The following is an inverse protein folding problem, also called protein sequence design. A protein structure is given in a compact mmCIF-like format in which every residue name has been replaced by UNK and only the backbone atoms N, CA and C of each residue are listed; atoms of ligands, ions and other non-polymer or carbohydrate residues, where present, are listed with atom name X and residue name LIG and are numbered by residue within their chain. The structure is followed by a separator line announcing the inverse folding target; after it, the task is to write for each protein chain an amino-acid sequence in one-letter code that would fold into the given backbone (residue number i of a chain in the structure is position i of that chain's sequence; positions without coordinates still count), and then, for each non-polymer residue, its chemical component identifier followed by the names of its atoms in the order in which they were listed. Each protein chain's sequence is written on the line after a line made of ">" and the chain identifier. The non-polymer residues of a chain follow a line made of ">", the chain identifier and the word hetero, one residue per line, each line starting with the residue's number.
data_IF_706448623135
#
_entry.id   IF_706448623135
#
_cell.length_a   1.000
_cell.length_b   1.000
_cell.length_c   1.000
_cell.angle_alpha   90.00
_cell.angle_beta   90.00
_cell.angle_gamma   90.00
#
_symmetry.space_group_name_H-M   'P 1'
#
loop_
_entity.id
_entity.type
_entity.pdbx_description
1 polymer ?
#
# COMPACT_ATOMS: atom_id res chain seq x y z
N UNK A 1 7.18 21.85 -61.10
CA UNK A 1 6.25 23.23 -60.78
C UNK A 1 6.36 23.86 -59.37
N UNK A 2 7.32 24.82 -59.48
CA UNK A 2 7.47 25.97 -58.68
C UNK A 2 7.06 26.01 -57.05
N UNK A 3 7.88 26.08 -56.27
CA UNK A 3 8.45 27.49 -55.76
C UNK A 3 7.45 27.90 -55.09
N UNK A 4 7.29 28.34 -54.16
CA UNK A 4 8.22 29.24 -53.12
C UNK A 4 8.42 29.42 -51.44
N UNK A 5 9.42 29.47 -51.34
CA UNK A 5 9.37 29.79 -49.56
C UNK A 5 9.24 31.14 -49.13
N UNK A 6 8.70 31.41 -47.90
CA UNK A 6 9.04 32.45 -47.77
C UNK A 6 9.41 32.55 -45.52
N UNK A 7 10.56 33.16 -45.80
CA UNK A 7 11.51 33.32 -44.21
C UNK A 7 10.90 34.71 -44.05
N UNK A 8 10.64 34.82 -42.84
CA UNK A 8 10.96 36.24 -42.01
C UNK A 8 10.25 36.03 -41.05
N UNK A 9 10.79 36.02 -39.67
CA UNK A 9 11.66 36.56 -39.27
C UNK A 9 11.65 37.36 -37.69
N UNK A 10 12.36 37.55 -36.98
CA UNK A 10 12.89 38.51 -35.74
C UNK A 10 11.50 38.49 -34.80
N UNK A 11 11.33 38.60 -33.58
CA UNK A 11 11.72 39.38 -32.25
C UNK A 11 12.00 38.99 -30.74
N UNK A 12 13.06 38.96 -30.81
CA UNK A 12 13.60 39.11 -28.90
C UNK A 12 12.68 39.97 -28.35
N UNK A 13 11.79 39.70 -27.26
CA UNK A 13 11.56 40.52 -26.44
C UNK A 13 11.99 39.98 -24.45
N UNK A 14 13.09 40.01 -24.35
CA UNK A 14 13.26 39.96 -22.85
C UNK A 14 12.76 41.10 -22.19
N UNK A 15 11.99 40.03 -20.90
CA UNK A 15 12.12 41.15 -20.04
C UNK A 15 12.03 39.98 -18.90
N UNK A 16 13.16 40.73 -17.85
CA UNK A 16 13.76 40.80 -16.81
C UNK A 16 12.89 41.02 -15.54
N UNK A 17 11.99 40.53 -14.88
CA UNK A 17 11.49 40.87 -13.68
C UNK A 17 12.43 40.45 -12.81
N UNK A 18 13.45 41.32 -12.09
CA UNK A 18 14.03 41.31 -10.69
C UNK A 18 12.56 41.29 -9.66
N UNK A 19 12.53 40.14 -9.00
CA UNK A 19 11.93 40.34 -7.64
C UNK A 19 13.12 40.36 -6.39
N UNK A 20 12.99 41.30 -6.19
CA UNK A 20 13.86 41.82 -4.90
C UNK A 20 13.33 41.29 -3.43
N UNK A 21 14.02 39.96 -3.34
CA UNK A 21 13.39 39.67 -1.65
C UNK A 21 13.59 40.31 -0.39
N UNK A 22 12.76 40.99 0.69
CA UNK A 22 13.01 41.07 1.80
C UNK A 22 13.50 40.39 2.71
N UNK A 23 14.30 40.59 2.87
CA UNK A 23 15.41 39.99 4.24
C UNK A 23 14.74 40.49 5.15
N UNK A 24 14.00 39.85 6.45
CA UNK A 24 13.92 40.05 7.82
C UNK A 24 14.88 39.33 8.29
N UNK A 25 15.76 40.11 9.26
CA UNK A 25 16.78 39.41 9.87
C UNK A 25 16.32 39.87 11.37
N UNK A 26 16.21 38.85 12.19
CA UNK A 26 15.77 38.88 13.63
C UNK A 26 16.69 38.04 14.06
N UNK A 27 17.44 38.90 14.99
CA UNK A 27 18.69 38.27 15.96
C UNK A 27 18.64 37.51 16.81
N UNK A 28 19.54 36.79 17.24
CA UNK A 28 20.35 36.25 18.36
C UNK A 28 19.49 36.23 19.65
N UNK A 29 19.41 35.05 20.31
CA UNK A 29 19.99 34.98 21.55
C UNK A 29 20.35 33.77 21.95
N UNK A 30 21.61 33.74 21.45
CA UNK A 30 22.88 32.70 22.14
C UNK A 30 22.78 32.83 23.79
N UNK A 31 22.31 31.84 24.65
CA UNK A 31 23.39 31.62 26.05
C UNK A 31 22.92 30.01 26.30
N UNK A 32 24.10 30.08 26.27
CA UNK A 32 24.83 28.85 27.18
C UNK A 32 24.13 28.31 28.32
N UNK A 33 24.25 27.04 28.25
CA UNK A 33 24.27 26.36 30.06
C UNK A 33 24.79 25.36 29.37
N UNK A 34 26.08 24.90 29.36
CA UNK A 34 26.57 23.71 30.08
C UNK A 34 26.55 23.25 31.70
N UNK A 35 26.40 21.85 31.72
CA UNK A 35 26.30 21.80 33.05
C UNK A 35 25.09 21.38 33.64
N UNK A 36 24.74 19.96 33.67
CA UNK A 36 24.89 18.94 35.02
C UNK A 36 24.41 17.57 34.28
N UNK A 37 25.27 16.28 34.44
CA UNK A 37 25.21 15.31 34.74
C UNK A 37 25.06 14.89 36.26
N UNK A 38 23.89 14.44 36.69
CA UNK A 38 24.06 13.70 37.89
C UNK A 38 22.36 12.65 37.58
N UNK A 39 22.90 11.65 37.91
CA UNK A 39 21.92 10.67 38.37
C UNK A 39 20.44 10.80 39.07
N UNK A 40 19.38 10.64 38.62
CA UNK A 40 18.63 9.75 39.61
C UNK A 40 17.98 8.85 38.82
N UNK A 41 17.86 7.60 39.12
CA UNK A 41 16.72 6.73 39.36
C UNK A 41 15.25 7.00 39.65
N UNK A 42 14.73 6.13 38.74
CA UNK A 42 13.34 6.18 39.95
C UNK A 42 12.10 7.12 39.91
N UNK A 43 11.12 6.97 39.02
CA UNK A 43 9.78 6.83 39.12
C UNK A 43 8.59 6.30 37.91
N UNK A 44 8.45 5.02 37.99
CA UNK A 44 7.22 5.00 37.26
C UNK A 44 6.12 5.66 36.88
N UNK A 45 5.90 6.26 35.57
CA UNK A 45 4.62 6.26 35.13
C UNK A 45 3.91 5.05 34.17
N UNK A 46 3.58 4.19 34.89
CA UNK A 46 2.76 3.14 34.67
C UNK A 46 1.62 3.87 34.13
N UNK A 47 2.20 4.05 32.11
CA UNK A 47 0.72 4.28 31.23
C UNK A 47 -0.28 2.75 31.13
N UNK A 48 -0.81 2.56 32.09
CA UNK A 48 -2.07 1.60 32.39
C UNK A 48 -2.74 1.21 30.49
N UNK A 49 -1.73 1.15 29.84
CA UNK A 49 -2.21 0.37 28.38
C UNK A 49 -2.60 -1.10 28.79
N UNK A 50 -4.32 -1.36 29.02
CA UNK A 50 -5.03 -2.50 28.31
C UNK A 50 -4.16 -3.55 27.82
N UNK A 51 -3.10 -4.47 27.98
CA UNK A 51 -2.29 -5.03 26.99
C UNK A 51 -3.50 -6.06 26.61
N UNK A 52 -3.79 -5.67 25.44
CA UNK A 52 -5.14 -6.47 24.98
C UNK A 52 -3.97 -7.72 24.74
N UNK A 53 -4.75 -8.93 25.07
CA UNK A 53 -3.61 -10.33 24.67
C UNK A 53 -3.66 -10.06 23.87
N UNK A 54 -2.25 -10.70 22.63
CA UNK A 54 -1.78 -10.91 22.07
C UNK A 54 -2.42 -12.63 21.67
N UNK A 55 -3.79 -12.79 21.64
CA UNK A 55 -4.22 -13.94 21.24
C UNK A 55 -3.32 -15.15 20.23
N UNK A 56 -2.45 -14.57 19.64
CA UNK A 56 -1.29 -15.59 18.54
C UNK A 56 -0.68 -15.60 19.31
N UNK A 57 -0.16 -15.35 20.60
CA UNK A 57 0.79 -15.64 21.18
C UNK A 57 2.24 -14.64 20.77
N UNK A 58 3.49 -15.54 20.91
CA UNK A 58 5.17 -14.81 20.24
C UNK A 58 4.77 -15.47 18.88
N UNK A 59 5.67 -14.43 18.07
CA UNK A 59 5.49 -14.98 16.34
C UNK A 59 7.05 -16.02 16.95
N UNK A 60 6.44 -16.92 15.76
CA UNK A 60 7.84 -18.05 15.39
C UNK A 60 8.85 -17.63 14.72
N UNK A 61 8.86 -16.39 13.39
CA UNK A 61 9.31 -16.04 12.96
C UNK A 61 9.10 -14.49 12.44
N UNK A 62 9.49 -14.30 11.93
CA UNK A 62 9.40 -12.76 10.76
C UNK A 62 10.10 -12.96 9.27
N UNK A 63 9.60 -12.55 8.42
CA UNK A 63 9.82 -12.25 7.34
C UNK A 63 10.85 -11.12 6.92
N UNK A 64 12.44 -11.97 6.46
CA UNK A 64 13.21 -10.61 6.36
C UNK A 64 13.21 -9.94 5.23
N UNK A 65 12.79 -8.46 5.51
CA UNK A 65 12.52 -7.42 4.36
C UNK A 65 13.85 -6.56 4.36
N UNK A 66 14.49 -7.03 2.84
CA UNK A 66 15.98 -5.99 2.54
C UNK A 66 15.49 -4.43 1.71
N UNK A 67 13.68 -4.39 1.80
CA UNK A 67 14.10 -2.96 0.58
C UNK A 67 12.43 -2.35 1.22
N UNK A 68 11.77 -3.11 2.03
CA UNK A 68 10.72 -2.78 2.27
C UNK A 68 10.03 -2.52 3.47
N UNK A 69 9.97 -1.12 3.54
CA UNK A 69 9.92 -0.86 5.15
C UNK A 69 8.31 -0.07 5.82
N UNK A 70 7.43 -0.56 4.62
CA UNK A 70 6.15 -0.04 4.89
C UNK A 70 5.01 -1.15 5.75
N UNK A 71 5.48 -2.33 5.46
CA UNK A 71 5.15 -3.54 6.14
C UNK A 71 5.90 -4.43 7.02
N UNK A 72 5.62 -5.26 7.48
CA UNK A 72 6.21 -6.66 8.16
C UNK A 72 5.07 -7.06 8.13
N UNK A 73 5.91 -9.04 8.35
CA UNK A 73 5.10 -10.65 8.08
C UNK A 73 5.83 -10.76 9.42
N UNK A 74 4.79 -11.54 10.27
CA UNK A 74 4.79 -12.09 11.13
C UNK A 74 4.63 -13.46 11.20
N UNK A 75 5.18 -14.40 11.62
CA UNK A 75 4.66 -15.84 11.90
C UNK A 75 4.41 -16.71 12.69
N UNK A 76 3.45 -17.26 13.27
CA UNK A 76 2.74 -17.80 14.20
C UNK A 76 2.28 -19.02 14.11
N UNK A 77 3.13 -19.99 13.80
CA UNK A 77 3.14 -21.67 13.50
C UNK A 77 2.19 -21.70 11.71
N UNK A 78 0.79 -21.90 11.66
CA UNK A 78 0.45 -21.86 9.94
C UNK A 78 0.01 -20.55 10.07
N UNK A 79 -0.13 -19.85 11.01
CA UNK A 79 -0.67 -18.39 10.46
C UNK A 79 0.23 -17.43 10.38
N UNK A 80 -0.24 -16.38 9.24
CA UNK A 80 0.77 -15.07 9.12
C UNK A 80 0.27 -14.02 9.23
N UNK A 81 0.47 -13.27 9.73
CA UNK A 81 0.27 -11.53 10.25
C UNK A 81 0.79 -10.53 9.30
N UNK A 82 0.21 -10.08 8.34
CA UNK A 82 0.95 -8.81 7.38
C UNK A 82 0.65 -7.80 8.53
N UNK A 83 1.29 -6.74 8.87
CA UNK A 83 1.21 -5.48 9.16
C UNK A 83 1.76 -4.01 8.49
N UNK A 84 0.81 -3.35 8.06
CA UNK A 84 1.43 -2.22 7.19
C UNK A 84 1.64 -1.01 8.35
N UNK A 85 2.57 0.42 8.04
CA UNK A 85 2.93 1.05 8.37
C UNK A 85 1.72 1.99 8.81
N UNK A 86 0.36 1.94 8.28
CA UNK A 86 -0.53 3.07 8.40
C UNK A 86 -1.45 2.26 9.13
N UNK A 87 -1.21 0.66 9.81
CA UNK A 87 -1.90 0.18 11.15
C UNK A 87 -2.83 -1.34 10.72
N UNK A 88 -2.89 -0.94 9.61
CA UNK A 88 -3.72 -2.11 8.80
C UNK A 88 -2.81 -3.31 9.05
N UNK A 89 -4.01 -4.46 9.48
CA UNK A 89 -3.48 -5.60 9.76
C UNK A 89 -4.07 -6.88 8.95
N UNK A 90 -3.71 -7.98 8.48
CA UNK A 90 -4.40 -8.60 7.60
C UNK A 90 -3.50 -10.04 8.34
N UNK A 91 -4.59 -10.64 9.20
CA UNK A 91 -4.30 -12.28 9.41
C UNK A 91 -4.84 -13.52 8.18
N UNK A 92 -3.66 -14.20 7.70
CA UNK A 92 -3.93 -14.96 6.58
C UNK A 92 -3.80 -16.51 7.44
N UNK A 93 -5.20 -16.83 7.73
CA UNK A 93 -5.70 -18.58 7.68
C UNK A 93 -5.98 -19.57 7.01
N UNK A 94 -4.81 -20.67 7.18
CA UNK A 94 -4.99 -21.76 6.36
C UNK A 94 -6.19 -22.30 6.41
N UNK A 95 -6.56 -23.09 5.26
CA UNK A 95 -7.77 -23.64 4.65
C UNK A 95 -8.08 -24.47 5.77
N UNK A 96 -7.44 -25.52 6.42
CA UNK A 96 -7.63 -26.62 7.27
C UNK A 96 -7.38 -25.99 8.53
N UNK A 97 -7.45 -24.47 9.06
CA UNK A 97 -7.19 -23.73 10.13
C UNK A 97 -8.18 -23.47 10.75
N UNK A 98 -9.21 -23.25 11.64
CA UNK A 98 -9.74 -22.26 12.49
C UNK A 98 -9.26 -20.70 13.04
N UNK A 99 -10.40 -20.03 12.36
CA UNK A 99 -9.74 -18.47 13.08
C UNK A 99 -10.13 -18.25 14.17
N UNK A 100 -8.45 -17.82 14.63
CA UNK A 100 -8.48 -18.24 16.69
C UNK A 100 -9.36 -16.96 16.79
N UNK A 101 -10.02 -17.58 18.43
CA UNK A 101 -11.53 -16.81 18.77
C UNK A 101 -10.30 -15.65 19.59
N UNK A 102 -11.45 -14.58 19.76
CA UNK A 102 -10.89 -13.18 20.74
C UNK A 102 -9.77 -12.26 20.09
N UNK A 103 -9.79 -12.61 18.47
CA UNK A 103 -8.79 -11.62 17.84
C UNK A 103 -9.15 -10.10 17.92
N UNK A 104 -8.43 -9.39 17.81
CA UNK A 104 -8.75 -7.98 17.74
C UNK A 104 -9.27 -7.66 16.34
N UNK A 105 -10.61 -6.86 17.15
CA UNK A 105 -11.14 -5.80 15.80
C UNK A 105 -10.87 -5.52 14.72
N UNK A 106 -9.90 -4.82 15.09
CA UNK A 106 -9.08 -4.28 13.43
C UNK A 106 -8.38 -5.53 12.46
N UNK A 107 -8.09 -6.72 13.17
CA UNK A 107 -7.73 -7.39 12.57
C UNK A 107 -8.49 -8.32 11.22
N UNK A 108 -8.09 -7.68 10.23
CA UNK A 108 -8.99 -8.55 8.72
C UNK A 108 -8.47 -9.60 8.77
N UNK A 109 -9.17 -10.67 9.01
CA UNK A 109 -9.01 -12.00 8.49
C UNK A 109 -9.34 -12.52 7.00
N UNK A 110 -7.83 -13.00 6.23
CA UNK A 110 -8.27 -13.22 5.15
C UNK A 110 -8.19 -15.41 5.45
N UNK A 111 -8.83 -15.61 4.95
CA UNK A 111 -9.25 -17.36 5.00
C UNK A 111 -8.25 -17.94 3.42
N UNK A 112 -8.03 -18.75 3.90
CA UNK A 112 -7.15 -19.64 2.54
C UNK A 112 -8.09 -20.74 2.15
N UNK A 113 -8.28 -20.97 0.91
CA UNK A 113 -7.90 -20.22 -0.69
C UNK A 113 -8.56 -18.51 -0.70
N UNK A 114 -7.57 -17.42 -0.92
CA UNK A 114 -8.36 -16.35 -1.37
C UNK A 114 -9.28 -16.48 -2.54
N UNK A 115 -10.66 -16.38 -2.60
CA UNK A 115 -11.23 -16.52 -3.55
C UNK A 115 -12.51 -15.42 -3.85
N UNK A 116 -12.59 -14.97 -5.00
CA UNK A 116 -13.70 -14.22 -4.99
C UNK A 116 -13.32 -12.58 -5.09
N UNK A 117 -11.85 -12.62 -5.45
CA UNK A 117 -11.27 -11.38 -5.61
C UNK A 117 -11.83 -10.70 -6.73
N UNK A 118 -11.70 -9.41 -6.46
CA UNK A 118 -12.21 -7.99 -7.04
C UNK A 118 -10.72 -7.65 -7.63
N UNK A 119 -10.75 -7.59 -9.19
CA UNK A 119 -8.97 -6.98 -9.36
C UNK A 119 -9.63 -6.18 -10.41
N UNK A 120 -9.03 -4.58 -10.08
CA UNK A 120 -9.13 -3.39 -11.12
C UNK A 120 -8.22 -3.25 -11.37
N UNK A 121 -6.45 -3.47 -11.05
CA UNK A 121 -4.94 -3.12 -11.33
C UNK A 121 -5.10 -3.58 -12.66
N UNK A 122 -4.13 -3.47 -13.72
CA UNK A 122 -3.44 -4.34 -14.81
C UNK A 122 -2.44 -4.83 -14.12
N UNK A 123 -1.44 -3.95 -13.20
CA UNK A 123 -0.19 -4.11 -12.54
C UNK A 123 -0.14 -5.28 -11.78
N UNK A 124 -0.94 -5.29 -11.10
CA UNK A 124 -1.36 -6.50 -10.49
C UNK A 124 -2.46 -8.17 -10.96
N UNK A 125 -2.60 -7.72 -11.63
CA UNK A 125 -3.51 -9.15 -12.57
C UNK A 125 -2.03 -9.79 -13.25
N UNK A 126 -1.09 -8.66 -13.55
CA UNK A 126 -0.05 -10.06 -14.06
C UNK A 126 0.62 -10.35 -12.96
N UNK A 127 0.87 -9.81 -11.44
CA UNK A 127 1.35 -10.32 -10.97
C UNK A 127 0.46 -11.69 -10.35
N UNK A 128 -0.67 -11.36 -10.40
CA UNK A 128 -1.33 -12.93 -10.12
C UNK A 128 -1.22 -13.98 -11.16
N UNK A 129 -0.85 -13.54 -12.44
CA UNK A 129 -0.43 -14.42 -13.97
C UNK A 129 0.83 -15.13 -13.18
N UNK A 130 1.76 -14.68 -13.65
CA UNK A 130 3.27 -14.89 -12.97
C UNK A 130 3.16 -15.70 -11.92
N UNK A 131 1.91 -15.81 -10.66
CA UNK A 131 2.00 -16.81 -9.74
C UNK A 131 1.12 -17.62 -9.73
N UNK A 132 0.52 -17.82 -11.50
CA UNK A 132 -0.43 -18.97 -11.29
C UNK A 132 -1.25 -18.84 -10.60
N UNK A 133 -2.21 -17.81 -10.44
CA UNK A 133 -3.39 -17.51 -9.25
C UNK A 133 -4.75 -17.12 -10.18
N UNK A 134 -4.59 -17.03 -10.87
CA UNK A 134 -5.84 -15.91 -12.00
C UNK A 134 -7.17 -16.65 -11.71
N UNK A 135 -6.95 -18.17 -11.06
CA UNK A 135 -7.94 -18.54 -10.55
C UNK A 135 -9.06 -17.97 -9.03
N UNK A 136 -8.10 -17.09 -8.62
CA UNK A 136 -8.52 -16.25 -7.06
C UNK A 136 -9.38 -15.29 -7.77
N UNK A 137 -9.22 -14.85 -8.80
CA UNK A 137 -9.67 -13.42 -9.22
C UNK A 137 -11.45 -14.16 -10.16
N UNK A 138 -11.87 -13.59 -9.49
CA UNK A 138 -13.74 -13.61 -9.71
C UNK A 138 -13.72 -12.98 -10.10
N UNK A 139 -13.65 -11.51 -10.50
CA UNK A 139 -14.43 -10.26 -10.70
C UNK A 139 -13.35 -9.48 -11.10
N UNK A 140 -13.63 -8.72 -12.25
CA UNK A 140 -12.57 -7.86 -13.01
C UNK A 140 -13.17 -6.07 -12.90
N UNK A 141 -12.37 -5.22 -12.96
CA UNK A 141 -12.81 -3.80 -13.40
C UNK A 141 -12.95 -3.07 -14.67
N UNK A 142 -12.15 -4.26 -15.30
CA UNK A 142 -12.01 -3.90 -16.74
C UNK A 142 -12.82 -5.08 -17.45
N UNK A 143 -13.39 -4.61 -18.81
CA UNK A 143 -13.66 -5.42 -19.62
C UNK A 143 -12.62 -6.23 -20.50
N UNK A 144 -13.31 -7.32 -21.15
CA UNK A 144 -12.24 -8.40 -21.45
C UNK A 144 -11.56 -7.39 -22.93
N UNK A 145 -12.08 -6.48 -23.33
CA UNK A 145 -11.54 -5.98 -24.48
C UNK A 145 -10.27 -4.78 -24.04
N UNK A 146 -10.27 -4.49 -22.70
CA UNK A 146 -9.23 -3.81 -22.47
C UNK A 146 -8.12 -4.46 -21.46
N UNK A 147 -8.05 -5.78 -21.35
CA UNK A 147 -7.18 -6.28 -21.09
C UNK A 147 -5.99 -6.29 -21.97
N UNK A 148 -4.56 -6.44 -21.60
CA UNK A 148 -3.21 -6.19 -21.97
C UNK A 148 -2.77 -7.93 -21.83
N UNK A 149 -3.56 -8.53 -20.71
CA UNK A 149 -3.01 -9.92 -20.40
C UNK A 149 -4.07 -10.91 -21.11
N UNK A 150 -3.48 -11.79 -22.08
CA UNK A 150 -4.40 -12.68 -22.75
C UNK A 150 -5.27 -13.73 -22.04
N UNK A 151 -4.49 -14.14 -21.00
CA UNK A 151 -5.31 -15.17 -19.85
C UNK A 151 -5.96 -14.37 -19.43
N UNK A 152 -6.18 -13.00 -19.05
CA UNK A 152 -7.52 -12.64 -18.67
C UNK A 152 -8.14 -12.24 -19.24
N UNK A 153 -8.17 -11.96 -20.79
CA UNK A 153 -9.59 -12.18 -21.86
C UNK A 153 -10.26 -13.63 -21.50
N UNK A 154 -9.33 -14.42 -21.59
CA UNK A 154 -9.41 -15.91 -21.84
C UNK A 154 -10.16 -15.99 -20.59
N UNK A 155 -9.99 -15.94 -19.66
CA UNK A 155 -11.03 -16.12 -18.55
C UNK A 155 -12.21 -15.08 -18.19
N UNK A 156 -12.30 -14.08 -18.88
CA UNK A 156 -13.65 -13.38 -18.85
C UNK A 156 -14.39 -14.14 -19.83
N UNK A 157 -13.96 -14.11 -21.08
CA UNK A 157 -14.77 -15.23 -22.14
C UNK A 157 -15.32 -16.28 -22.10
N UNK A 158 -13.90 -17.00 -21.17
CA UNK A 158 -14.73 -18.30 -20.35
C UNK A 158 -16.04 -18.20 -19.81
N UNK A 159 -16.25 -16.73 -19.36
CA UNK A 159 -17.15 -16.51 -18.07
C UNK A 159 -16.24 -16.96 -16.34
N UNK A 160 -14.82 -17.42 -16.73
CA UNK A 160 -14.84 -17.86 -15.28
C UNK A 160 -13.88 -16.28 -14.03
N UNK A 161 -14.61 -15.54 -15.33
CA UNK A 161 -13.82 -14.07 -14.19
C UNK A 161 -14.96 -12.74 -15.10
N UNK A 162 -15.92 -12.24 -14.14
CA UNK A 162 -16.83 -11.43 -14.37
C UNK A 162 -16.30 -9.82 -14.70
N UNK A 163 -17.16 -9.21 -15.41
CA UNK A 163 -16.63 -7.83 -15.31
C UNK A 163 -18.00 -7.38 -14.33
N UNK A 164 -17.34 -6.65 -13.02
CA UNK A 164 -18.23 -6.36 -11.86
C UNK A 164 -17.90 -5.20 -11.84
N UNK A 165 -17.97 -3.52 -12.96
CA UNK A 165 -17.83 -2.13 -12.70
C UNK A 165 -16.54 -1.80 -12.32
N UNK A 166 -16.47 -0.30 -12.70
CA UNK A 166 -15.33 0.09 -12.59
C UNK A 166 -15.31 0.39 -11.35
N UNK A 167 -13.89 0.50 -10.52
CA UNK A 167 -13.56 1.07 -9.04
C UNK A 167 -14.02 2.12 -8.89
N UNK A 168 -14.70 2.87 -9.29
CA UNK A 168 -15.65 3.95 -8.95
C UNK A 168 -17.18 3.85 -9.26
N UNK A 169 -17.29 2.68 -9.88
CA UNK A 169 -18.83 2.16 -9.61
C UNK A 169 -19.26 0.46 -10.03
N UNK A 170 -18.37 0.36 -8.60
CA UNK A 170 -18.46 -1.19 -8.96
C UNK A 170 -20.07 -1.81 -8.66
N UNK A 171 -20.34 -3.03 -9.50
CA UNK A 171 -21.84 -3.94 -9.36
C UNK A 171 -21.24 -4.49 -7.87
N UNK A 172 -22.22 -4.53 -7.34
CA UNK A 172 -22.41 -4.73 -5.65
C UNK A 172 -23.61 -6.22 -5.97
N UNK A 173 -24.39 -6.23 -6.96
CA UNK A 173 -25.62 -6.98 -7.48
C UNK A 173 -24.96 -8.20 -7.60
N UNK A 174 -23.74 -8.69 -8.29
CA UNK A 174 -22.88 -9.90 -8.80
C UNK A 174 -22.68 -10.65 -8.12
#
# INVERSE_FOLDING_TARGET
>A
MRRESLLLGCALIGTLTLFSGCRTAQKSNEKQILTKIESNADESASENKTSKQNVLGEPTGSMALSYAKNFSVDYYGDYTLLKTKDGTQVLTVPEDKDIPDNLDEDIVVLKQPADGIYLVSSAVMDMFRELNALDCIQFSGQKAENWYIDEAKEAMEQGKMLYAGKYSSPDYEL
#
